data_IF_932983652001
#
_entry.id   IF_932983652001
#
_cell.length_a   1.000
_cell.length_b   1.000
_cell.length_c   1.000
_cell.angle_alpha   90.00
_cell.angle_beta   90.00
_cell.angle_gamma   90.00
#
_symmetry.space_group_name_H-M   'P 1'
#
loop_
_entity.id
_entity.type
_entity.pdbx_description
1 polymer ?
#
# COMPACT_ATOMS: atom_id res chain seq x y z
N UNK A 1 18.65 3.13 1.98
CA UNK A 1 17.52 2.04 0.96
C UNK A 1 16.23 2.80 1.55
N UNK A 2 15.10 3.21 0.39
CA UNK A 2 13.89 3.17 0.74
C UNK A 2 12.88 2.19 1.71
N UNK A 3 12.17 2.50 2.36
CA UNK A 3 11.44 0.78 2.62
C UNK A 3 9.59 1.31 2.74
N UNK A 4 9.26 0.46 1.47
CA UNK A 4 7.85 0.75 0.89
C UNK A 4 7.16 -0.39 1.87
N UNK A 5 5.80 0.24 2.66
CA UNK A 5 5.09 -0.76 2.99
C UNK A 5 3.44 -0.70 2.73
N UNK A 6 3.22 -1.90 2.30
CA UNK A 6 2.35 -2.41 1.90
C UNK A 6 1.55 -2.83 2.90
N UNK A 7 0.19 -2.22 3.07
CA UNK A 7 -0.81 -3.37 3.85
C UNK A 7 -1.52 -3.91 3.01
N UNK A 8 -1.88 -5.49 3.29
CA UNK A 8 -2.47 -5.90 2.02
C UNK A 8 -3.28 -7.30 3.35
N UNK A 9 -4.32 -7.59 2.48
CA UNK A 9 -5.08 -8.29 3.10
C UNK A 9 -6.85 -8.62 2.74
N UNK A 10 -7.19 -9.86 2.41
CA UNK A 10 -8.15 -10.14 1.40
C UNK A 10 -9.62 -9.74 2.12
N UNK A 11 -9.77 -9.98 3.49
CA UNK A 11 -10.49 -9.76 4.22
C UNK A 11 -10.98 -8.08 4.88
N UNK A 12 -12.49 -7.87 4.46
CA UNK A 12 -12.73 -6.34 4.99
C UNK A 12 -12.99 -6.61 6.27
N UNK A 13 -12.42 -5.10 6.65
CA UNK A 13 -13.39 -4.80 7.80
C UNK A 13 -12.09 -5.07 9.37
N UNK A 14 -10.92 -5.43 8.72
CA UNK A 14 -9.61 -5.91 10.00
C UNK A 14 -9.07 -4.92 10.14
N UNK A 15 -9.16 -4.09 9.86
CA UNK A 15 -8.04 -2.31 9.99
C UNK A 15 -6.78 -2.37 9.73
N UNK A 16 -6.99 -2.65 8.12
CA UNK A 16 -5.96 -2.07 7.25
C UNK A 16 -5.64 -0.98 6.94
N UNK A 17 -6.45 0.24 6.98
CA UNK A 17 -6.34 1.70 6.75
C UNK A 17 -6.55 2.42 8.06
N UNK A 18 -6.54 1.53 9.43
CA UNK A 18 -6.23 2.26 10.51
C UNK A 18 -4.82 1.98 10.75
N UNK A 19 -4.52 0.72 10.67
CA UNK A 19 -3.26 0.13 10.58
C UNK A 19 -2.05 1.31 9.50
N UNK A 20 -2.65 1.46 7.96
CA UNK A 20 -1.58 2.20 7.89
C UNK A 20 -1.70 3.61 8.31
N UNK A 21 -2.65 4.17 8.53
CA UNK A 21 -2.93 5.68 9.26
C UNK A 21 -2.10 5.19 10.55
N UNK A 22 -1.82 4.54 11.09
CA UNK A 22 -0.80 4.87 12.47
C UNK A 22 0.28 4.45 12.01
N UNK A 23 1.15 4.20 11.02
CA UNK A 23 2.10 3.83 10.41
C UNK A 23 2.74 4.95 10.15
N UNK A 24 1.69 5.58 9.35
CA UNK A 24 2.18 6.97 8.92
C UNK A 24 2.04 7.71 9.32
N UNK A 25 1.33 8.12 10.50
CA UNK A 25 1.50 9.18 11.72
C UNK A 25 2.68 8.86 12.70
N UNK A 26 3.06 7.66 13.26
CA UNK A 26 4.72 7.14 13.72
C UNK A 26 5.55 7.68 13.04
N UNK A 27 5.60 7.41 11.82
CA UNK A 27 6.78 8.14 10.92
C UNK A 27 6.92 9.47 10.90
N UNK A 28 5.71 10.44 10.54
CA UNK A 28 5.58 11.84 10.42
C UNK A 28 5.86 12.23 11.97
N UNK A 29 5.33 11.86 12.71
CA UNK A 29 5.80 12.38 14.26
C UNK A 29 7.35 11.76 14.62
N UNK A 30 7.95 11.26 14.05
CA UNK A 30 9.66 10.89 13.88
C UNK A 30 10.09 11.70 12.53
N UNK A 31 9.73 12.44 12.07
CA UNK A 31 10.17 13.86 10.93
C UNK A 31 11.00 12.95 10.05
N UNK A 32 10.16 12.06 9.73
CA UNK A 32 10.69 10.79 8.67
C UNK A 32 10.03 10.91 7.42
N UNK A 33 10.92 11.62 6.22
CA UNK A 33 10.28 11.67 4.79
C UNK A 33 9.19 9.80 4.59
N UNK A 34 8.02 10.62 5.03
CA UNK A 34 7.03 9.37 4.15
C UNK A 34 6.00 9.89 3.17
N UNK A 35 6.02 9.15 2.16
CA UNK A 35 4.95 9.26 1.00
C UNK A 35 3.19 7.96 1.74
N UNK A 36 2.51 8.78 1.48
CA UNK A 36 1.07 8.01 1.95
C UNK A 36 0.25 7.96 0.51
N UNK A 37 0.02 6.65 0.45
CA UNK A 37 -0.71 6.15 -0.76
C UNK A 37 -2.37 5.26 -0.47
N UNK A 38 -3.27 5.72 -1.00
CA UNK A 38 -4.50 5.54 -0.98
C UNK A 38 -4.79 4.61 -2.23
N UNK A 39 -4.88 3.40 -2.24
CA UNK A 39 -5.70 2.28 -3.27
C UNK A 39 -6.54 1.88 -2.60
N UNK A 40 -7.43 2.28 -2.06
CA UNK A 40 -8.94 1.64 -1.71
C UNK A 40 -9.55 2.39 -2.87
N UNK A 41 -10.56 1.55 -3.74
CA UNK A 41 -11.49 2.59 -4.67
C UNK A 41 -12.66 2.36 -4.06
N UNK A 42 -13.00 1.76 -2.79
CA UNK A 42 -14.02 1.97 -2.23
C UNK A 42 -14.02 2.89 -1.27
N UNK A 43 -13.09 2.79 -0.09
CA UNK A 43 -13.13 3.57 1.29
C UNK A 43 -11.49 4.17 1.02
N UNK A 44 -11.59 5.05 0.74
CA UNK A 44 -10.27 6.04 0.24
C UNK A 44 -10.00 6.72 2.02
N UNK A 45 -9.65 5.93 3.04
CA UNK A 45 -9.56 6.21 4.24
C UNK A 45 -8.47 7.69 4.57
N UNK A 46 -7.07 6.83 3.95
CA UNK A 46 -6.04 7.70 3.87
C UNK A 46 -6.14 9.13 3.23
N UNK A 47 -6.79 9.16 2.46
CA UNK A 47 -7.06 10.72 1.83
C UNK A 47 -8.03 11.31 2.48
N UNK A 48 -8.88 10.91 3.47
CA UNK A 48 -9.32 11.49 4.15
C UNK A 48 -9.01 12.27 5.44
N UNK A 49 -7.95 11.71 5.48
CA UNK A 49 -6.72 12.61 6.30
C UNK A 49 -6.28 13.34 5.85
N UNK A 50 -6.57 15.21 5.86
CA UNK A 50 -5.75 16.03 5.13
C UNK A 50 -4.70 16.02 5.98
N UNK A 51 -4.28 15.76 6.89
CA UNK A 51 -2.97 15.78 7.78
C UNK A 51 -1.94 14.94 7.23
N UNK A 52 -2.42 13.45 6.76
CA UNK A 52 -1.26 12.51 6.23
C UNK A 52 -0.90 12.89 4.55
N UNK A 53 -1.48 14.09 3.89
CA UNK A 53 -1.35 14.03 2.45
C UNK A 53 -1.28 12.74 1.45
N UNK A 54 -2.05 12.20 1.89
CA UNK A 54 -2.60 10.86 1.05
C UNK A 54 -2.99 11.34 -0.23
N UNK A 55 -1.96 10.76 -1.03
CA UNK A 55 -2.07 10.38 -2.71
C UNK A 55 -3.29 9.41 -3.03
N UNK A 56 -4.35 9.99 -3.51
CA UNK A 56 -5.53 8.97 -3.73
C UNK A 56 -4.29 8.03 -5.22
N UNK A 57 -4.98 6.65 -5.35
CA UNK A 57 -4.18 5.92 -6.35
C UNK A 57 -5.24 5.07 -6.95
N UNK A 58 -5.76 5.23 -7.97
CA UNK A 58 -6.92 4.71 -8.86
C UNK A 58 -6.06 3.15 -9.25
N UNK A 59 -6.32 2.22 -8.67
CA UNK A 59 -5.91 0.89 -9.74
C UNK A 59 -6.64 0.15 -9.77
N UNK A 60 -8.15 0.43 -9.85
CA UNK A 60 -8.86 -0.35 -10.83
C UNK A 60 -9.70 0.46 -11.67
N UNK A 61 -10.00 -0.23 -12.91
CA UNK A 61 -10.72 0.12 -14.35
C UNK A 61 -11.96 -1.23 -14.01
N UNK A 62 -13.35 -0.35 -13.43
CA UNK A 62 -14.23 -1.98 -13.46
C UNK A 62 -13.56 -2.92 -12.25
N UNK A 63 -13.67 -3.82 -12.80
CA UNK A 63 -13.52 -4.97 -11.82
C UNK A 63 -11.82 -5.86 -11.87
N UNK A 64 -11.09 -4.73 -12.57
CA UNK A 64 -9.92 -5.26 -13.52
C UNK A 64 -8.67 -4.14 -12.54
N UNK A 65 -7.28 -4.81 -12.38
CA UNK A 65 -6.46 -3.92 -12.16
C UNK A 65 -6.28 -3.10 -13.56
N UNK A 66 -6.06 -1.74 -12.85
CA UNK A 66 -5.23 -0.89 -14.17
C UNK A 66 -3.88 -0.94 -14.47
N UNK A 67 -3.40 -1.71 -15.09
CA UNK A 67 -1.67 -1.69 -14.88
C UNK A 67 -0.91 -0.46 -14.87
N UNK A 68 -1.58 0.16 -16.19
CA UNK A 68 -0.76 1.56 -16.18
C UNK A 68 -0.42 2.08 -14.77
N UNK A 69 -1.79 2.55 -13.83
CA UNK A 69 -1.67 3.21 -12.92
C UNK A 69 -0.83 2.88 -11.72
N UNK A 70 -0.61 1.52 -12.03
CA UNK A 70 -0.42 1.02 -11.02
C UNK A 70 1.65 0.97 -11.67
N UNK A 71 1.74 1.33 -12.57
CA UNK A 71 3.37 1.10 -13.28
C UNK A 71 3.87 2.63 -12.95
N UNK A 72 2.70 3.41 -12.90
CA UNK A 72 2.81 4.87 -12.35
C UNK A 72 3.23 4.47 -10.61
N UNK A 73 2.48 3.88 -10.44
CA UNK A 73 2.64 4.08 -8.45
C UNK A 73 3.98 3.50 -8.44
N UNK A 74 4.76 2.39 -9.20
CA UNK A 74 5.75 1.84 -8.99
C UNK A 74 6.91 2.65 -9.56
N UNK A 75 6.75 3.74 -10.48
CA UNK A 75 7.41 4.43 -11.14
C UNK A 75 8.12 5.58 -10.08
N UNK A 76 6.42 6.32 -9.06
CA UNK A 76 6.83 6.79 -8.29
C UNK A 76 7.94 6.45 -6.83
N UNK A 77 7.67 5.11 -6.41
CA UNK A 77 8.36 4.29 -5.79
C UNK A 77 9.94 4.18 -5.92
N UNK A 78 10.13 4.13 -7.00
CA UNK A 78 11.52 3.86 -7.15
C UNK A 78 12.72 5.13 -7.40
N UNK A 79 11.47 6.37 -7.51
CA UNK A 79 12.22 7.82 -7.45
C UNK A 79 12.26 8.05 -5.62
N UNK A 80 12.15 7.32 -4.55
CA UNK A 80 11.89 7.71 -3.18
C UNK A 80 13.49 7.66 -3.00
N UNK A 81 13.74 8.92 -2.40
CA UNK A 81 15.57 8.57 -2.16
C UNK A 81 15.34 7.75 -0.54
N UNK A 82 16.77 7.68 -0.44
CA UNK A 82 17.54 6.89 0.44
C UNK A 82 16.62 7.00 1.90
N UNK A 83 16.50 6.09 2.59
CA UNK A 83 15.65 6.40 4.18
C UNK A 83 14.17 7.05 3.99
N UNK A 84 13.90 7.14 2.67
CA UNK A 84 12.32 7.61 3.10
C UNK A 84 11.27 6.13 3.32
N UNK A 85 10.35 6.80 3.44
CA UNK A 85 9.08 5.55 3.45
C UNK A 85 8.30 6.04 2.97
N UNK A 86 7.35 4.64 2.43
CA UNK A 86 6.22 4.48 1.69
C UNK A 86 5.23 3.77 2.79
N UNK A 87 3.77 4.81 2.77
CA UNK A 87 2.96 3.65 3.30
C UNK A 87 1.71 3.87 2.59
N UNK A 88 1.39 2.62 1.97
CA UNK A 88 -0.01 1.85 0.34
C UNK A 88 -0.91 1.12 1.35
N UNK A 89 -2.08 1.62 1.42
CA UNK A 89 -3.27 1.46 2.11
C UNK A 89 -3.81 0.57 1.07
N UNK A 90 -4.40 -0.45 0.87
CA UNK A 90 -5.18 -1.10 -0.11
C UNK A 90 -6.90 -1.81 0.42
N UNK A 91 -7.72 -1.76 -0.55
CA UNK A 91 -8.75 -2.27 -0.12
C UNK A 91 -8.83 -3.70 0.15
N UNK A 92 -10.03 -4.18 0.48
CA UNK A 92 -10.09 -5.97 0.56
C UNK A 92 -10.29 -6.24 -0.95
N UNK A 93 -10.95 -5.42 -1.45
CA UNK A 93 -11.62 -6.24 -3.18
C UNK A 93 -10.08 -6.19 -3.87
N UNK A 94 -9.14 -5.30 -3.53
CA UNK A 94 -7.90 -5.16 -4.34
C UNK A 94 -7.01 -6.58 -4.36
N UNK A 95 -7.36 -6.85 -3.26
CA UNK A 95 -6.52 -7.42 -2.95
C UNK A 95 -5.75 -8.74 -3.29
N UNK A 96 -6.58 -9.55 -4.43
CA UNK A 96 -6.14 -10.63 -5.18
C UNK A 96 -6.02 -10.01 -6.57
N UNK A 97 -6.13 -9.20 -7.16
CA UNK A 97 -5.52 -8.21 -8.55
C UNK A 97 -4.22 -7.58 -7.99
N UNK A 98 -4.10 -6.78 -7.07
CA UNK A 98 -2.94 -6.72 -6.48
C UNK A 98 -1.87 -7.63 -6.40
N UNK A 99 -2.18 -8.76 -5.60
CA UNK A 99 -0.99 -9.80 -5.06
C UNK A 99 -0.94 -10.45 -6.58
N UNK A 100 -1.69 -10.90 -7.23
CA UNK A 100 -1.10 -11.16 -8.87
C UNK A 100 -0.26 -10.18 -9.52
N UNK A 101 -0.88 -9.02 -9.97
CA UNK A 101 0.20 -7.82 -10.16
C UNK A 101 1.54 -8.09 -9.72
N UNK A 102 1.63 -7.98 -8.29
CA UNK A 102 2.69 -7.64 -8.00
C UNK A 102 3.67 -9.32 -8.07
N UNK A 103 3.34 -10.58 -7.93
CA UNK A 103 3.92 -11.44 -8.58
C UNK A 103 3.74 -11.35 -10.29
N UNK A 104 3.05 -11.65 -10.89
CA UNK A 104 3.13 -11.53 -12.36
C UNK A 104 4.66 -10.44 -12.82
N UNK A 105 4.56 -9.32 -12.48
CA UNK A 105 5.58 -8.53 -12.85
C UNK A 105 7.07 -8.38 -12.10
N UNK A 106 7.43 -9.39 -11.39
CA UNK A 106 8.36 -9.59 -10.14
C UNK A 106 8.33 -8.20 -9.51
N UNK A 107 7.40 -7.47 -9.50
CA UNK A 107 7.65 -6.25 -8.11
C UNK A 107 8.72 -5.94 -7.11
N UNK A 108 8.45 -6.94 -6.49
CA UNK A 108 9.64 -7.59 -5.22
C UNK A 108 10.87 -7.17 -5.78
N UNK A 109 11.15 -8.18 -6.38
CA UNK A 109 12.91 -8.37 -7.21
C UNK A 109 13.12 -6.75 -7.70
N UNK A 110 11.97 -6.16 -8.88
CA UNK A 110 12.36 -5.10 -9.18
C UNK A 110 13.02 -3.53 -8.28
N UNK A 111 11.92 -3.30 -7.68
CA UNK A 111 12.00 -2.49 -6.17
C UNK A 111 13.36 -2.65 -5.59
N UNK A 112 13.84 -3.76 -5.21
CA UNK A 112 15.41 -4.39 -4.61
C UNK A 112 16.26 -4.11 -5.70
N UNK A 113 16.72 -4.71 -6.89
CA UNK A 113 17.45 -4.04 -7.44
C UNK A 113 17.27 -2.53 -8.14
N UNK A 114 16.36 -1.61 -7.85
CA UNK A 114 16.34 -0.05 -7.72
C UNK A 114 16.89 0.19 -6.46
N UNK A 115 17.35 -0.56 -5.40
CA UNK A 115 17.87 -0.17 -3.92
C UNK A 115 17.12 0.13 -2.83
N UNK A 116 15.59 -0.85 -2.66
CA UNK A 116 14.42 -0.04 -2.10
C UNK A 116 13.76 -1.60 -1.90
N UNK A 117 13.42 -1.88 -0.35
CA UNK A 117 12.80 -2.99 0.56
C UNK A 117 11.18 -2.63 0.25
N UNK A 118 10.37 -3.60 -0.21
CA UNK A 118 8.71 -3.98 -0.09
C UNK A 118 8.92 -4.59 0.91
N UNK A 119 8.20 -4.40 1.97
CA UNK A 119 7.36 -5.27 3.23
C UNK A 119 6.07 -5.18 3.23
N UNK A 120 5.70 -6.32 3.09
CA UNK A 120 3.93 -6.86 2.85
C UNK A 120 3.46 -6.63 4.22
N UNK A 121 2.65 -6.08 4.99
CA UNK A 121 2.10 -6.20 6.55
C UNK A 121 0.57 -6.16 6.21
N UNK A 122 0.55 -7.61 6.81
CA UNK A 122 -0.89 -8.71 6.84
C UNK A 122 -1.43 -8.44 8.00
N UNK A 123 -2.96 -7.99 8.20
CA UNK A 123 -3.59 -8.11 9.27
C UNK A 123 -3.74 -10.07 10.01
N UNK A 124 -3.33 -10.07 10.94
CA UNK A 124 -3.75 -11.57 11.28
C UNK A 124 -5.35 -10.88 12.44
N UNK A 125 -6.25 -12.00 11.86
CA UNK A 125 -7.50 -11.87 12.66
C UNK A 125 -8.22 -13.01 12.19
N UNK A 126 -8.80 -13.58 13.67
CA UNK A 126 -9.78 -14.86 13.88
C UNK A 126 -10.88 -14.88 12.95
N UNK A 127 -10.99 -16.16 12.16
CA UNK A 127 -11.79 -16.74 11.50
C UNK A 127 -13.33 -16.58 12.10
N UNK A 128 -14.35 -16.79 11.82
CA UNK A 128 -15.67 -17.65 12.80
C UNK A 128 -14.62 -18.90 12.60
N UNK A 129 -14.59 -19.53 13.83
CA UNK A 129 -14.61 -20.64 14.60
C UNK A 129 -15.40 -21.92 13.60
N UNK A 130 -14.34 -22.37 12.12
CA UNK A 130 -15.36 -23.37 12.06
C UNK A 130 -15.33 -24.47 12.55
N UNK A 131 -16.21 -25.04 13.09
CA UNK A 131 -16.76 -25.96 13.90
C UNK A 131 -17.04 -27.17 13.29
#
# INVERSE_FOLDING_TARGET
>A
MAAINMILQGKGGVGKSFTASLLSQYLLDRDQLVGCFDADPVNATLTAYASLKATKIEIMEGDSINSRLFDTMIEKLIQLPDEAFAVIDSGASTFVPLAAYISENNVAEFLKASGHNLTLHTLITGGQAEG
#
